data_IF_473265956501
#
_entry.id   IF_473265956501
#
_cell.length_a   1.000
_cell.length_b   1.000
_cell.length_c   1.000
_cell.angle_alpha   90.00
_cell.angle_beta   90.00
_cell.angle_gamma   90.00
#
_symmetry.space_group_name_H-M   'P 1'
#
loop_
_entity.id
_entity.type
_entity.pdbx_description
1 polymer ?
#
# COMPACT_ATOMS: atom_id res chain seq x y z
N UNK A 1 9.02 6.94 -6.22
CA UNK A 1 8.66 6.24 -7.48
C UNK A 1 9.12 5.08 -7.15
N UNK A 2 8.22 4.03 -7.42
CA UNK A 2 9.21 2.45 -7.62
C UNK A 2 9.78 1.81 -8.77
N UNK A 3 11.07 2.01 -8.90
CA UNK A 3 12.05 1.13 -9.79
C UNK A 3 11.78 -0.32 -9.70
N UNK A 4 11.23 -1.03 -8.54
CA UNK A 4 11.38 -2.33 -8.61
C UNK A 4 9.94 -3.65 -9.85
N UNK A 5 9.21 -2.37 -10.19
CA UNK A 5 8.16 -3.24 -10.90
C UNK A 5 8.89 -3.59 -12.07
N UNK A 6 8.85 -4.81 -12.68
CA UNK A 6 9.44 -5.21 -14.32
C UNK A 6 8.90 -4.76 -15.37
N UNK A 7 7.74 -4.16 -15.25
CA UNK A 7 7.29 -3.41 -16.65
C UNK A 7 8.11 -1.88 -16.59
N UNK A 8 8.14 -1.57 -15.16
CA UNK A 8 9.60 -0.35 -15.23
C UNK A 8 11.00 -0.46 -16.34
N UNK A 9 11.52 -1.88 -15.24
CA UNK A 9 12.63 -2.51 -15.88
C UNK A 9 12.71 -2.82 -17.38
N UNK A 10 11.73 -3.29 -17.36
CA UNK A 10 11.55 -3.69 -19.50
C UNK A 10 11.46 -2.70 -20.17
N UNK A 11 10.77 -1.41 -19.89
CA UNK A 11 10.74 -0.05 -20.17
C UNK A 11 12.57 0.28 -20.58
N UNK A 12 13.33 0.63 -19.32
CA UNK A 12 15.13 0.85 -19.60
C UNK A 12 15.81 -0.26 -20.14
N UNK A 13 15.22 -1.37 -20.11
CA UNK A 13 15.70 -2.38 -21.32
C UNK A 13 15.70 -2.25 -22.32
N UNK A 14 14.53 -1.91 -22.63
CA UNK A 14 14.58 -1.49 -24.30
C UNK A 14 15.26 -0.03 -24.59
N UNK A 15 14.93 0.92 -23.40
CA UNK A 15 15.70 1.87 -23.80
C UNK A 15 17.54 1.86 -23.70
N UNK A 16 17.94 1.05 -23.29
CA UNK A 16 19.46 0.52 -23.23
C UNK A 16 19.88 -0.10 -24.57
N UNK A 17 19.10 -0.87 -25.01
CA UNK A 17 19.35 -1.44 -26.68
C UNK A 17 19.51 -0.49 -27.43
N UNK A 18 19.21 0.75 -27.59
CA UNK A 18 19.34 2.08 -28.42
C UNK A 18 20.94 2.71 -28.17
N UNK A 19 21.53 2.42 -29.09
CA UNK A 19 22.56 2.76 -29.29
C UNK A 19 23.06 4.72 -29.18
N UNK A 20 21.92 4.97 -28.81
CA UNK A 20 21.99 6.42 -28.73
C UNK A 20 21.59 7.05 -27.39
N UNK A 21 21.64 5.88 -26.47
CA UNK A 21 21.24 5.67 -24.99
C UNK A 21 21.76 5.31 -24.57
N UNK A 22 22.93 5.77 -23.27
CA UNK A 22 23.64 5.51 -21.87
C UNK A 22 23.34 5.59 -20.63
N UNK A 23 22.67 4.19 -19.79
CA UNK A 23 22.44 4.35 -18.73
C UNK A 23 23.38 3.93 -17.54
N UNK A 24 23.31 4.73 -16.33
CA UNK A 24 24.38 4.67 -15.67
C UNK A 24 23.30 4.74 -14.17
N UNK A 25 23.66 3.82 -13.46
CA UNK A 25 22.46 3.23 -11.87
C UNK A 25 23.36 3.38 -11.11
N UNK A 26 22.89 3.21 -9.65
CA UNK A 26 23.31 2.81 -8.52
C UNK A 26 22.49 1.89 -8.29
N UNK A 27 23.27 0.63 -7.09
CA UNK A 27 22.17 -0.54 -6.40
C UNK A 27 22.91 0.06 -4.59
N UNK A 28 21.72 0.19 -4.21
CA UNK A 28 22.61 0.23 -2.82
C UNK A 28 21.60 -1.22 -1.76
N UNK A 29 20.54 -1.52 -2.27
CA UNK A 29 19.43 -2.62 -1.92
C UNK A 29 20.74 -4.19 -2.35
N UNK A 30 21.17 -5.10 -1.03
CA UNK A 30 21.64 -6.31 -1.15
C UNK A 30 20.89 -7.54 -2.48
N UNK A 31 19.83 -7.47 -2.20
CA UNK A 31 18.88 -8.18 -3.39
C UNK A 31 18.80 -7.66 -4.93
N UNK A 32 19.06 -5.99 -5.05
CA UNK A 32 18.64 -5.80 -6.26
C UNK A 32 19.32 -6.20 -7.74
N UNK A 33 20.01 -7.21 -7.75
CA UNK A 33 20.40 -7.53 -8.92
C UNK A 33 19.34 -9.10 -9.37
N UNK A 34 18.90 -9.07 -8.45
CA UNK A 34 17.76 -10.39 -8.09
C UNK A 34 16.41 -10.29 -9.20
N UNK A 35 16.60 -8.93 -9.24
CA UNK A 35 15.04 -7.84 -9.98
C UNK A 35 15.49 -8.88 -11.89
N UNK A 36 16.50 -9.10 -12.53
CA UNK A 36 17.01 -9.35 -13.66
C UNK A 36 17.28 -10.58 -13.58
N UNK A 37 16.05 -11.30 -15.08
CA UNK A 37 16.69 -12.50 -15.63
C UNK A 37 17.76 -12.20 -16.67
N UNK A 38 18.37 -13.93 -17.13
CA UNK A 38 19.44 -13.44 -18.08
C UNK A 38 18.96 -13.00 -19.05
N UNK A 39 18.28 -13.12 -19.86
CA UNK A 39 17.71 -12.09 -20.88
C UNK A 39 17.34 -10.82 -20.85
N UNK A 40 17.37 -10.09 -19.26
CA UNK A 40 17.21 -8.62 -19.05
C UNK A 40 18.95 -8.42 -18.98
N UNK A 41 19.84 -9.21 -17.93
CA UNK A 41 21.31 -9.33 -17.73
C UNK A 41 21.71 -8.32 -19.15
N UNK A 42 21.91 -9.83 -20.15
CA UNK A 42 21.86 -9.40 -21.66
C UNK A 42 21.64 -8.44 -22.61
N UNK A 43 20.38 -7.65 -22.18
CA UNK A 43 20.23 -6.10 -22.79
C UNK A 43 20.60 -5.44 -22.32
N UNK A 44 21.02 -5.66 -20.83
CA UNK A 44 21.80 -4.04 -20.60
C UNK A 44 22.82 -3.86 -21.17
N UNK A 45 23.11 -5.27 -20.36
CA UNK A 45 25.04 -5.27 -20.99
C UNK A 45 25.80 -4.59 -19.66
N UNK A 46 25.61 -4.70 -18.65
CA UNK A 46 26.29 -3.69 -17.67
C UNK A 46 27.70 -3.94 -17.29
N UNK A 47 28.38 -3.12 -16.96
CA UNK A 47 29.54 -2.65 -16.55
C UNK A 47 29.48 -2.86 -15.29
N UNK A 48 30.17 -3.53 -14.30
CA UNK A 48 29.66 -3.90 -12.73
C UNK A 48 31.34 -2.74 -12.06
N UNK A 49 30.66 -1.56 -11.21
CA UNK A 49 32.25 -1.00 -10.53
C UNK A 49 31.61 -1.11 -9.13
N UNK A 50 32.29 -1.02 -8.37
CA UNK A 50 32.35 -1.34 -7.10
C UNK A 50 32.97 0.07 -6.21
N UNK A 51 31.85 1.05 -6.00
CA UNK A 51 32.02 2.34 -5.33
C UNK A 51 31.74 2.57 -4.23
N UNK A 52 32.78 2.52 -3.13
CA UNK A 52 32.25 2.51 -1.58
C UNK A 52 32.80 4.10 -1.06
N UNK A 53 31.55 4.80 -1.01
CA UNK A 53 31.31 6.28 -0.59
C UNK A 53 31.85 6.76 0.72
N UNK A 54 31.04 5.72 2.04
CA UNK A 54 31.07 5.58 3.29
C UNK A 54 30.14 7.11 3.52
N UNK A 55 29.72 7.57 2.95
CA UNK A 55 28.71 8.93 2.77
C UNK A 55 27.42 8.37 3.60
N UNK A 56 26.92 9.12 4.68
CA UNK A 56 25.71 8.62 4.73
C UNK A 56 24.37 8.96 3.78
N UNK A 57 23.66 8.05 3.82
CA UNK A 57 21.98 8.05 2.87
C UNK A 57 21.02 8.97 3.36
N UNK A 58 21.46 10.22 3.68
CA UNK A 58 20.56 11.48 4.16
C UNK A 58 19.46 11.71 3.07
N UNK A 59 19.69 11.62 2.05
CA UNK A 59 18.46 12.06 1.02
C UNK A 59 17.65 10.96 0.74
N UNK A 60 18.99 9.42 0.89
CA UNK A 60 17.42 8.51 0.17
C UNK A 60 16.81 7.93 1.17
N UNK A 61 17.47 8.23 2.43
CA UNK A 61 16.66 7.82 3.70
C UNK A 61 14.87 8.80 3.91
N UNK A 62 15.18 9.95 3.38
CA UNK A 62 14.39 10.92 3.61
C UNK A 62 12.67 10.10 3.58
N UNK A 63 12.50 9.42 2.58
CA UNK A 63 11.09 9.13 2.49
C UNK A 63 11.20 7.48 3.46
N UNK A 64 12.20 6.66 3.78
CA UNK A 64 11.91 5.87 4.77
C UNK A 64 11.77 6.43 6.45
N UNK A 65 12.64 7.27 6.35
CA UNK A 65 12.64 8.20 8.08
C UNK A 65 11.26 8.83 7.79
N UNK A 66 10.74 9.54 6.90
CA UNK A 66 9.30 9.65 6.79
C UNK A 66 8.07 9.04 7.20
N UNK A 67 8.36 7.48 6.96
CA UNK A 67 7.40 6.35 7.09
C UNK A 67 7.63 6.13 9.16
N UNK A 68 8.90 5.69 9.29
CA UNK A 68 8.92 5.89 10.88
C UNK A 68 8.22 6.92 11.15
N UNK A 69 8.86 8.33 11.17
CA UNK A 69 8.22 9.22 12.04
C UNK A 69 6.81 9.82 11.28
N UNK A 70 6.10 9.16 10.36
CA UNK A 70 4.71 9.62 10.00
C UNK A 70 3.81 8.33 10.25
N UNK A 71 4.64 7.22 10.86
CA UNK A 71 3.58 6.68 11.64
C UNK A 71 3.71 7.14 13.20
N UNK A 72 4.31 8.38 13.58
CA UNK A 72 3.46 9.12 14.61
C UNK A 72 2.88 10.30 14.36
N UNK A 73 2.74 11.10 13.41
CA UNK A 73 2.07 11.76 12.55
C UNK A 73 0.87 10.94 11.42
N UNK A 74 -0.09 10.61 11.61
CA UNK A 74 -1.47 10.61 11.28
C UNK A 74 -1.82 10.74 9.65
N UNK A 75 -0.56 10.33 9.07
CA UNK A 75 -0.50 10.20 6.70
C UNK A 75 0.16 9.31 6.88
N UNK A 76 -0.68 8.14 6.12
CA UNK A 76 0.19 7.05 6.07
C UNK A 76 0.26 7.04 4.93
N UNK A 77 1.41 6.54 4.34
CA UNK A 77 2.58 6.63 2.58
C UNK A 77 1.71 5.33 2.06
N UNK A 78 1.55 5.47 0.98
CA UNK A 78 1.12 4.88 -0.17
C UNK A 78 2.16 3.23 -0.39
N UNK A 79 3.09 3.34 -0.19
CA UNK A 79 4.01 1.66 0.20
C UNK A 79 3.92 1.58 1.47
N UNK A 80 3.38 2.21 2.73
CA UNK A 80 2.92 1.28 3.36
C UNK A 80 1.96 0.87 3.65
N UNK A 81 1.38 1.63 3.64
CA UNK A 81 -0.47 0.68 2.81
C UNK A 81 -0.88 -0.36 1.93
N UNK A 82 0.43 -0.53 0.92
CA UNK A 82 0.53 -1.60 0.08
C UNK A 82 1.31 -2.69 0.99
N UNK A 83 2.45 -2.51 1.48
CA UNK A 83 3.28 -3.44 1.96
C UNK A 83 2.14 -4.16 3.54
N UNK A 84 1.08 -3.62 3.86
CA UNK A 84 0.14 -3.79 4.78
C UNK A 84 -0.68 -4.68 4.28
N UNK A 85 -1.43 -4.00 3.27
CA UNK A 85 -1.87 -4.65 2.32
C UNK A 85 -1.38 -7.13 2.00
N UNK A 86 -0.11 -6.28 1.34
CA UNK A 86 0.75 -7.68 0.77
C UNK A 86 0.51 -8.51 2.21
N UNK A 87 0.48 -7.98 3.55
CA UNK A 87 0.74 -9.04 4.92
C UNK A 87 -0.62 -9.51 5.02
N UNK A 88 -1.96 -8.89 4.68
CA UNK A 88 -2.91 -9.25 5.17
C UNK A 88 -3.78 -10.33 4.23
N UNK A 89 -4.41 -11.69 5.11
CA UNK A 89 -4.96 -12.42 4.69
C UNK A 89 -5.97 -12.27 3.82
N UNK A 90 -6.54 -13.30 2.80
CA UNK A 90 -7.36 -13.05 1.76
C UNK A 90 -8.71 -12.70 1.74
N UNK A 91 -8.98 -13.20 3.32
CA UNK A 91 -10.41 -12.73 3.87
C UNK A 91 -10.53 -11.00 4.48
N UNK A 92 -9.09 -10.96 5.15
CA UNK A 92 -8.73 -9.44 5.22
C UNK A 92 -9.01 -8.28 4.05
N UNK A 93 -7.91 -8.97 3.21
CA UNK A 93 -8.46 -7.87 2.00
C UNK A 93 -9.56 -7.70 1.33
N UNK A 94 -10.66 -8.76 1.54
CA UNK A 94 -11.96 -8.46 0.94
C UNK A 94 -12.48 -8.05 1.58
N UNK A 95 -12.39 -8.12 3.14
CA UNK A 95 -13.18 -7.27 4.20
C UNK A 95 -12.86 -5.81 4.43
N UNK A 96 -11.25 -5.44 3.37
CA UNK A 96 -10.79 -4.07 3.56
C UNK A 96 -11.23 -3.75 2.05
N UNK A 97 -11.33 -4.52 1.38
CA UNK A 97 -11.95 -3.64 -0.22
C UNK A 97 -13.97 -3.52 -0.07
N UNK A 98 -14.73 -4.23 0.69
CA UNK A 98 -15.83 -3.67 1.00
C UNK A 98 -15.61 -2.61 1.90
N UNK A 99 -14.94 -2.75 2.56
CA UNK A 99 -14.63 -1.09 3.35
C UNK A 99 -14.38 0.22 2.79
N UNK A 100 -13.59 0.02 1.60
CA UNK A 100 -12.83 0.62 0.74
C UNK A 100 -14.10 1.60 -0.20
N UNK A 101 -14.63 0.10 -0.84
CA UNK A 101 -15.67 0.70 -1.88
C UNK A 101 -17.02 1.43 -0.97
N UNK A 102 -17.54 0.67 -0.35
CA UNK A 102 -18.52 1.66 1.18
C UNK A 102 -18.29 3.15 1.14
N UNK A 103 -16.98 3.55 1.20
CA UNK A 103 -16.02 4.81 1.62
C UNK A 103 -16.25 5.79 0.34
N UNK A 104 -15.93 4.85 -0.87
CA UNK A 104 -16.02 5.92 -2.07
C UNK A 104 -17.54 6.30 -2.48
N UNK A 105 -18.33 5.00 -2.43
CA UNK A 105 -19.79 5.58 -2.65
C UNK A 105 -20.12 6.47 -1.91
N UNK A 106 -19.92 6.65 -0.72
CA UNK A 106 -20.65 7.24 -0.02
C UNK A 106 -19.77 9.26 0.42
N UNK A 107 -18.43 9.03 0.17
CA UNK A 107 -17.53 10.02 -0.23
C UNK A 107 -18.02 11.36 -0.81
N UNK A 108 -18.61 11.66 -1.54
CA UNK A 108 -19.51 12.64 -2.21
C UNK A 108 -20.77 12.96 -0.77
N UNK A 109 -21.15 12.28 0.22
CA UNK A 109 -21.99 13.17 1.17
C UNK A 109 -21.09 13.50 2.28
N UNK A 110 -21.63 14.89 2.33
CA UNK A 110 -20.62 16.17 3.40
C UNK A 110 -20.69 15.68 4.93
N UNK A 111 -21.80 14.52 5.07
CA UNK A 111 -21.67 14.19 6.67
C UNK A 111 -21.47 12.51 7.22
N UNK A 112 -20.89 12.16 6.05
CA UNK A 112 -20.25 10.54 6.25
C UNK A 112 -19.67 10.30 7.54
N UNK A 113 -19.83 9.99 8.08
CA UNK A 113 -19.38 9.88 9.57
C UNK A 113 -18.78 8.31 9.50
N UNK A 114 -18.76 7.35 8.43
CA UNK A 114 -18.41 6.33 8.27
C UNK A 114 -19.20 5.45 7.93
N UNK A 115 -18.63 3.62 7.91
CA UNK A 115 -19.87 2.56 7.99
C UNK A 115 -20.58 2.24 8.85
N UNK A 116 -21.54 1.48 9.57
CA UNK A 116 -22.12 1.18 10.80
C UNK A 116 -21.52 -0.01 10.79
N UNK A 117 -20.91 -0.71 11.95
CA UNK A 117 -20.29 -2.03 12.46
C UNK A 117 -21.12 -2.95 12.14
N UNK A 118 -22.66 -3.03 11.97
CA UNK A 118 -23.64 -3.57 11.73
C UNK A 118 -23.66 -4.26 10.52
N UNK A 119 -23.99 -3.06 9.88
CA UNK A 119 -24.10 -3.27 8.36
C UNK A 119 -22.88 -3.93 7.41
N UNK A 120 -21.80 -2.95 8.23
CA UNK A 120 -20.57 -4.08 7.23
C UNK A 120 -20.65 -5.75 7.89
N UNK A 121 -20.88 -6.01 9.01
CA UNK A 121 -20.96 -7.56 9.89
C UNK A 121 -22.25 -8.22 9.40
N UNK A 122 -23.31 -7.79 8.56
CA UNK A 122 -24.37 -8.29 7.46
C UNK A 122 -23.86 -8.34 6.22
N UNK A 123 -23.11 -7.47 5.67
CA UNK A 123 -22.40 -7.63 4.43
C UNK A 123 -20.85 -8.76 4.46
N UNK A 124 -20.35 -8.40 5.36
CA UNK A 124 -19.22 -9.62 5.38
C UNK A 124 -19.77 -11.11 5.37
N UNK A 125 -21.04 -10.82 6.26
CA UNK A 125 -21.77 -12.46 6.43
C UNK A 125 -22.17 -13.10 5.58
N UNK A 126 -23.02 -11.85 4.63
CA UNK A 126 -23.80 -12.65 3.30
C UNK A 126 -22.55 -13.23 2.05
N UNK A 127 -21.33 -12.43 2.17
CA UNK A 127 -20.41 -12.74 1.45
C UNK A 127 -19.16 -13.81 1.73
N UNK A 128 -19.72 -14.49 3.00
CA UNK A 128 -19.35 -15.40 3.63
C UNK A 128 -17.74 -15.16 4.18
N UNK A 129 -17.06 -13.66 4.30
CA UNK A 129 -15.89 -13.39 4.65
C UNK A 129 -15.55 -13.76 5.98
N UNK A 130 -16.64 -13.81 7.02
CA UNK A 130 -16.64 -14.24 8.55
C UNK A 130 -17.33 -15.07 9.00
N UNK A 131 -17.03 -15.79 9.70
CA UNK A 131 -18.10 -16.87 10.67
C UNK A 131 -18.94 -16.48 11.95
N UNK A 132 -17.89 -15.38 12.11
CA UNK A 132 -18.69 -14.72 13.87
C UNK A 132 -18.16 -13.19 13.90
N UNK A 133 -19.08 -12.52 14.40
CA UNK A 133 -18.94 -11.04 15.06
C UNK A 133 -17.41 -10.96 15.51
N UNK A 134 -16.98 -11.91 16.50
CA UNK A 134 -15.58 -12.19 17.35
C UNK A 134 -14.51 -12.10 16.39
N UNK A 135 -14.43 -12.79 15.43
CA UNK A 135 -13.68 -12.83 14.09
C UNK A 135 -13.50 -11.13 12.89
N UNK A 136 -14.78 -11.06 12.89
CA UNK A 136 -14.36 -9.82 12.79
C UNK A 136 -13.91 -8.60 13.24
N UNK A 137 -14.26 -8.10 14.80
CA UNK A 137 -13.65 -7.59 15.72
C UNK A 137 -11.93 -7.74 15.62
N UNK A 138 -11.87 -9.13 15.40
CA UNK A 138 -9.94 -9.30 15.81
C UNK A 138 -9.55 -8.68 14.51
N UNK A 139 -9.92 -9.17 13.29
CA UNK A 139 -9.63 -8.65 12.17
C UNK A 139 -9.61 -6.71 12.12
N UNK A 140 -11.06 -6.52 12.54
CA UNK A 140 -10.58 -4.90 12.60
C UNK A 140 -9.29 -4.45 13.98
N UNK A 141 -9.30 -4.83 14.61
CA UNK A 141 -8.91 -4.85 15.79
C UNK A 141 -6.66 -4.49 14.76
N UNK A 142 -6.89 -5.33 14.42
CA UNK A 142 -5.53 -5.69 13.54
C UNK A 142 -5.80 -4.21 12.29
N UNK A 143 -7.03 -4.15 11.79
CA UNK A 143 -6.75 -2.61 11.00
C UNK A 143 -6.60 -1.87 12.00
N UNK A 144 -6.87 -1.57 13.00
CA UNK A 144 -6.27 -0.13 14.15
C UNK A 144 -4.99 -0.32 14.69
N UNK A 145 -4.59 -1.43 14.70
CA UNK A 145 -3.02 -1.63 14.72
C UNK A 145 -1.81 -1.10 13.87
N UNK A 146 -2.55 -1.58 12.35
CA UNK A 146 -2.02 -0.80 10.99
C UNK A 146 -2.36 0.63 11.02
N UNK A 147 -3.12 1.16 11.74
CA UNK A 147 -3.91 2.86 11.90
C UNK A 147 -4.49 2.66 10.32
N UNK A 148 -4.94 1.57 9.18
CA UNK A 148 -5.82 1.75 8.09
C UNK A 148 -7.35 2.49 8.99
N UNK A 149 -8.13 2.17 10.03
CA UNK A 149 -9.32 2.22 10.64
C UNK A 149 -9.47 3.13 11.65
N UNK A 150 -10.59 3.61 12.34
CA UNK A 150 -10.59 4.18 13.14
C UNK A 150 -11.91 3.62 14.04
N UNK A 151 -12.37 3.17 14.94
CA UNK A 151 -13.48 2.68 15.53
C UNK A 151 -14.10 3.97 16.32
N UNK A 152 -15.22 4.64 15.79
CA UNK A 152 -16.01 5.56 16.72
C UNK A 152 -17.59 5.16 17.17
N UNK A 153 -18.11 5.90 17.54
CA UNK A 153 -19.35 6.18 18.58
C UNK A 153 -19.55 7.56 17.25
N UNK A 154 -20.66 7.17 16.40
CA UNK A 154 -21.82 8.11 15.65
C UNK A 154 -22.01 9.26 16.40
N UNK A 155 -21.92 10.38 16.44
CA UNK A 155 -22.52 11.59 17.07
C UNK A 155 -23.69 11.79 17.06
N UNK A 156 -24.30 10.80 16.84
CA UNK A 156 -25.78 11.28 16.01
C UNK A 156 -27.02 9.98 17.19
N UNK A 157 -26.34 8.58 17.26
CA UNK A 157 -26.59 7.47 17.27
C UNK A 157 -26.28 6.69 18.21
N UNK A 158 -25.21 6.88 18.68
CA UNK A 158 -24.35 6.25 19.73
C UNK A 158 -24.07 5.04 19.07
N UNK A 159 -24.23 4.68 17.99
CA UNK A 159 -23.87 3.09 17.03
C UNK A 159 -21.86 3.28 16.79
N UNK A 160 -21.68 2.04 16.91
CA UNK A 160 -20.35 1.88 16.60
C UNK A 160 -20.16 2.24 14.76
N UNK A 161 -19.46 2.62 14.90
CA UNK A 161 -18.64 3.23 13.18
C UNK A 161 -17.20 3.12 12.90
N UNK A 162 -17.03 2.55 11.61
CA UNK A 162 -15.94 2.36 11.27
C UNK A 162 -15.44 3.38 10.00
N UNK A 163 -14.52 4.35 10.33
CA UNK A 163 -13.69 5.40 9.58
C UNK A 163 -12.53 4.98 9.31
N UNK A 164 -12.37 4.81 7.64
CA UNK A 164 -11.17 5.06 7.11
C UNK A 164 -10.45 6.12 7.31
N UNK A 165 -8.58 6.00 7.92
CA UNK A 165 -8.08 7.23 8.10
C UNK A 165 -7.23 7.67 6.60
N UNK A 166 -7.52 6.68 5.87
CA UNK A 166 -6.61 7.33 4.25
C UNK A 166 -7.77 8.70 4.02
N UNK A 167 -7.24 9.90 4.08
CA UNK A 167 -7.56 11.17 3.88
C UNK A 167 -7.84 11.41 2.42
N UNK A 168 -6.69 11.27 1.45
CA UNK A 168 -7.08 11.07 -0.10
C UNK A 168 -7.98 10.25 -1.26
N UNK A 169 -9.07 11.01 -1.80
CA UNK A 169 -9.49 10.01 -3.03
C UNK A 169 -8.47 9.52 -3.67
N UNK A 170 -7.78 10.03 -4.23
CA UNK A 170 -6.68 9.43 -5.24
C UNK A 170 -5.98 8.05 -5.21
N UNK A 171 -5.75 8.40 -3.33
CA UNK A 171 -5.00 7.34 -3.26
C UNK A 171 -5.91 5.73 -2.92
N UNK A 172 -6.73 6.24 -2.55
CA UNK A 172 -7.97 4.92 -2.16
C UNK A 172 -8.13 4.66 -3.22
N UNK A 173 -8.33 5.26 -4.63
CA UNK A 173 -8.77 4.31 -5.62
C UNK A 173 -7.19 3.75 -6.51
N UNK A 174 -6.57 4.19 -6.49
CA UNK A 174 -5.26 3.51 -6.96
C UNK A 174 -5.07 1.95 -6.18
N UNK A 175 -5.27 2.14 -4.36
CA UNK A 175 -5.52 0.94 -4.05
C UNK A 175 -6.35 -0.38 -4.40
N UNK A 176 -7.43 0.58 -4.35
CA UNK A 176 -8.67 -0.81 -4.82
C UNK A 176 -8.25 -1.17 -6.59
N UNK A 177 -7.89 -0.46 -7.09
CA UNK A 177 -6.79 -1.33 -8.34
C UNK A 177 -5.92 -2.31 -8.12
N UNK A 178 -5.01 -1.92 -7.19
CA UNK A 178 -3.94 -3.03 -6.62
C UNK A 178 -4.78 -4.34 -5.53
N UNK A 179 -5.93 -4.41 -5.28
CA UNK A 179 -6.65 -5.03 -4.90
C UNK A 179 -7.13 -6.13 -5.21
N UNK A 180 -6.99 -6.40 -6.75
CA UNK A 180 -7.83 -7.10 -7.47
C UNK A 180 -7.25 -8.48 -7.42
#
# INVERSE_FOLDING_TARGET
>A
MNFRNINVQNIFKSAAQCQYIHIFATIDHIHGPLIWNQQSLNSFRWIWYTVHTWLPYIDETTNERLNTIRLKTSQLSITAVEHVIESLTPNARRIFRLLVEAFLANSNSKDYEGMKFTELYEQCKRSFYVNNEQNLRLQLIEFIDHRLIKLGKSTNDGQEIVRLLIAEQDIVKQLLDKLK
#
